data_IF_376981856623
#
_entry.id   IF_376981856623
#
_cell.length_a   1.000
_cell.length_b   1.000
_cell.length_c   1.000
_cell.angle_alpha   90.00
_cell.angle_beta   90.00
_cell.angle_gamma   90.00
#
_symmetry.space_group_name_H-M   'P 1'
#
loop_
_entity.id
_entity.type
_entity.pdbx_description
1 polymer ?
#
# COMPACT_ATOMS: atom_id res chain seq x y z
N UNK A 1 -34.15 -5.25 7.23
CA UNK A 1 -33.71 -3.83 8.44
C UNK A 1 -32.22 -4.09 8.42
N UNK A 2 -31.47 -4.84 8.77
CA UNK A 2 -30.31 -5.36 9.40
C UNK A 2 -29.31 -4.21 7.80
N UNK A 3 -29.53 -5.09 6.43
CA UNK A 3 -28.95 -4.77 5.15
C UNK A 3 -29.89 -3.31 4.74
N UNK A 4 -30.98 -2.53 5.30
CA UNK A 4 -31.22 -1.03 4.86
C UNK A 4 -30.35 -0.43 5.72
N UNK A 5 -29.94 -0.87 7.21
CA UNK A 5 -28.83 0.14 7.85
C UNK A 5 -27.68 -0.04 7.50
N UNK A 6 -26.99 -0.95 7.04
CA UNK A 6 -25.72 -1.12 6.43
C UNK A 6 -25.74 -0.23 4.90
N UNK A 7 -26.66 -0.21 4.15
CA UNK A 7 -26.76 0.80 3.15
C UNK A 7 -27.06 2.31 3.45
N UNK A 8 -27.37 2.62 4.61
CA UNK A 8 -27.52 4.00 5.02
C UNK A 8 -26.27 4.49 5.86
N UNK A 9 -25.73 3.61 6.55
CA UNK A 9 -24.58 3.87 6.96
C UNK A 9 -23.31 4.04 6.00
N UNK A 10 -23.42 2.99 5.11
CA UNK A 10 -22.66 3.19 3.87
C UNK A 10 -22.54 4.61 2.68
N UNK A 11 -23.99 4.98 2.59
CA UNK A 11 -24.51 6.00 1.87
C UNK A 11 -23.60 6.83 2.31
N UNK A 12 -23.75 7.19 3.95
CA UNK A 12 -23.63 8.40 4.62
C UNK A 12 -21.85 8.66 4.68
N UNK A 13 -21.47 7.50 5.17
CA UNK A 13 -19.87 7.26 5.05
C UNK A 13 -19.10 7.61 3.49
N UNK A 14 -19.85 7.21 2.35
CA UNK A 14 -19.92 7.99 1.10
C UNK A 14 -19.89 8.93 0.63
N UNK A 15 -20.74 9.96 1.49
CA UNK A 15 -21.21 11.31 0.99
C UNK A 15 -20.22 12.06 1.91
N UNK A 16 -19.98 11.57 3.35
CA UNK A 16 -18.84 12.34 4.03
C UNK A 16 -17.42 11.73 3.53
N UNK A 17 -16.97 11.08 3.19
CA UNK A 17 -15.55 10.50 2.87
C UNK A 17 -15.35 11.33 0.91
N UNK A 18 -16.68 11.67 0.41
CA UNK A 18 -16.48 11.94 -1.22
C UNK A 18 -16.35 13.99 -0.99
N UNK A 19 -16.64 14.50 -0.10
CA UNK A 19 -16.39 15.87 0.80
C UNK A 19 -15.52 15.88 0.75
N UNK A 20 -14.83 14.78 2.05
CA UNK A 20 -13.44 15.42 2.30
C UNK A 20 -12.48 15.14 0.98
N UNK A 21 -12.32 14.14 0.06
CA UNK A 21 -11.58 13.94 -0.88
C UNK A 21 -11.70 14.69 -1.96
N UNK A 22 -13.18 15.86 -2.22
CA UNK A 22 -13.11 17.01 -3.02
C UNK A 22 -12.08 17.91 -2.60
N UNK A 23 -12.32 17.58 -0.93
CA UNK A 23 -11.70 19.15 -0.42
C UNK A 23 -10.69 19.01 -0.57
N UNK A 24 -10.36 17.82 0.06
CA UNK A 24 -8.74 17.42 -0.13
C UNK A 24 -7.73 17.52 -1.99
N UNK A 25 -8.71 17.16 -3.10
CA UNK A 25 -8.22 17.42 -4.27
C UNK A 25 -8.16 18.76 -4.81
N UNK A 26 -8.72 19.40 -3.98
CA UNK A 26 -9.07 21.09 -3.93
C UNK A 26 -7.84 21.88 -3.70
N UNK A 27 -7.40 21.32 -2.66
CA UNK A 27 -6.47 22.22 -1.60
C UNK A 27 -5.03 21.34 -2.15
N UNK A 28 -5.08 20.08 -2.85
CA UNK A 28 -3.95 19.67 -2.92
C UNK A 28 -2.74 20.02 -3.52
N UNK A 29 -2.86 20.76 -4.66
CA UNK A 29 -1.52 21.31 -5.32
C UNK A 29 -0.90 22.75 -4.41
N UNK A 30 -2.06 23.68 -3.75
CA UNK A 30 -1.33 24.55 -3.16
C UNK A 30 -0.63 23.91 -1.64
N UNK A 31 -1.27 22.68 -1.38
CA UNK A 31 -0.23 22.02 0.20
C UNK A 31 0.97 21.07 -0.51
N UNK A 32 0.92 20.83 -1.67
CA UNK A 32 2.24 20.08 -2.51
C UNK A 32 3.24 21.00 -2.55
N UNK A 33 2.95 21.93 -3.18
CA UNK A 33 3.71 23.38 -3.00
C UNK A 33 4.58 24.03 -1.89
N UNK A 34 3.30 23.72 -0.60
CA UNK A 34 3.95 24.36 0.77
C UNK A 34 5.06 23.39 1.07
N UNK A 35 4.25 22.20 1.27
CA UNK A 35 5.17 20.57 2.62
C UNK A 35 4.98 19.44 1.67
N UNK A 36 5.32 18.82 0.55
CA UNK A 36 5.48 17.85 -0.10
C UNK A 36 5.42 16.43 0.48
N UNK A 37 6.38 16.35 2.02
CA UNK A 37 6.81 15.30 2.76
C UNK A 37 5.11 14.92 3.42
N UNK A 38 5.24 15.77 4.34
CA UNK A 38 4.22 15.87 5.73
C UNK A 38 2.44 15.77 4.98
N UNK A 39 2.38 16.76 4.07
CA UNK A 39 0.79 16.68 3.78
C UNK A 39 0.11 15.80 2.67
N UNK A 40 0.83 15.31 1.69
CA UNK A 40 0.90 14.37 0.94
C UNK A 40 -0.02 13.11 1.67
N UNK A 41 1.17 12.58 2.56
CA UNK A 41 1.01 11.23 2.60
C UNK A 41 -0.01 10.97 4.00
N UNK A 42 -0.20 12.18 4.85
CA UNK A 42 -1.01 11.81 6.31
C UNK A 42 -2.72 12.32 5.96
N UNK A 43 -3.18 13.11 5.50
CA UNK A 43 -4.27 13.39 4.75
C UNK A 43 -5.08 13.42 3.61
N UNK A 44 -4.12 12.40 3.04
CA UNK A 44 -4.68 12.48 1.83
C UNK A 44 -4.74 11.09 0.91
N UNK A 45 -3.68 10.78 0.73
CA UNK A 45 -3.55 9.28 0.47
C UNK A 45 -4.56 8.14 1.24
N UNK A 46 -4.71 8.60 2.49
CA UNK A 46 -5.68 7.37 3.22
C UNK A 46 -6.93 8.01 3.23
N UNK A 47 -6.88 9.11 2.80
CA UNK A 47 -8.81 9.31 1.99
C UNK A 47 -9.01 8.61 0.82
N UNK A 48 -8.24 9.03 -0.35
CA UNK A 48 -8.09 8.13 -1.76
C UNK A 48 -8.06 6.63 -1.37
N UNK A 49 -7.66 5.88 -0.48
CA UNK A 49 -7.34 4.25 0.11
C UNK A 49 -9.00 4.08 0.60
N UNK A 50 -9.54 5.23 1.55
CA UNK A 50 -10.79 5.01 1.81
C UNK A 50 -11.69 4.97 0.92
N UNK A 51 -11.65 6.25 0.58
CA UNK A 51 -12.85 5.79 -1.36
C UNK A 51 -12.80 5.26 -2.11
N UNK A 52 -11.79 4.03 -2.68
CA UNK A 52 -11.95 3.49 -3.45
C UNK A 52 -12.66 1.90 -2.77
N UNK A 53 -12.26 2.08 -1.43
CA UNK A 53 -12.78 0.64 -0.71
C UNK A 53 -14.24 0.94 -0.39
N UNK A 54 -14.38 2.14 -0.48
CA UNK A 54 -16.16 2.60 -0.11
C UNK A 54 -16.82 2.58 -1.35
N UNK A 55 -16.44 2.95 -2.54
CA UNK A 55 -16.30 2.79 -3.98
C UNK A 55 -16.70 1.49 -4.63
N UNK A 56 -15.50 0.82 -4.69
CA UNK A 56 -15.57 -0.68 -4.72
C UNK A 56 -16.85 -1.38 -4.01
N UNK A 57 -17.31 -0.88 -2.76
CA UNK A 57 -18.24 -1.77 -2.21
C UNK A 57 -19.76 -1.57 -2.59
N UNK A 58 -19.53 -0.22 -2.30
CA UNK A 58 -20.92 0.79 -2.89
C UNK A 58 -21.61 0.60 -4.22
N UNK A 59 -20.35 0.50 -5.39
CA UNK A 59 -21.00 0.59 -6.58
C UNK A 59 -19.37 -0.32 -7.46
N UNK A 60 -19.46 -1.84 -7.37
CA UNK A 60 -18.38 -2.13 -8.08
C UNK A 60 -17.88 -2.31 -9.22
N UNK A 61 -19.12 -1.70 -10.39
CA UNK A 61 -18.50 -1.27 -11.66
C UNK A 61 -17.94 -0.32 -11.74
N UNK A 62 -17.87 0.88 -10.79
CA UNK A 62 -17.57 2.17 -10.94
C UNK A 62 -16.36 2.16 -11.28
N UNK A 63 -15.85 2.76 -12.49
CA UNK A 63 -14.54 3.25 -12.76
C UNK A 63 -13.51 3.74 -12.15
N UNK A 64 -14.23 4.77 -11.37
CA UNK A 64 -13.89 5.97 -10.17
C UNK A 64 -13.27 5.40 -9.08
N UNK A 65 -13.70 4.26 -8.72
CA UNK A 65 -12.68 3.65 -7.73
C UNK A 65 -10.75 3.27 -7.91
N UNK A 66 -10.61 2.78 -9.44
CA UNK A 66 -9.53 3.14 -10.03
C UNK A 66 -9.00 4.33 -10.26
N UNK A 67 -9.68 5.91 -10.21
CA UNK A 67 -9.11 7.00 -9.98
C UNK A 67 -8.55 7.12 -8.75
N UNK A 68 -9.41 6.93 -7.73
CA UNK A 68 -8.96 7.13 -6.09
C UNK A 68 -7.46 6.27 -6.06
N UNK A 69 -7.86 5.03 -6.79
CA UNK A 69 -6.26 4.39 -6.31
C UNK A 69 -4.93 4.89 -7.18
N UNK A 70 -5.35 6.20 -8.20
CA UNK A 70 -4.01 6.57 -9.23
C UNK A 70 -3.98 7.88 -8.64
N UNK A 71 -5.04 8.21 -7.79
CA UNK A 71 -4.69 9.90 -7.13
C UNK A 71 -3.32 8.70 -5.53
N UNK A 72 -3.88 7.92 -5.39
CA UNK A 72 -2.86 7.50 -4.09
C UNK A 72 -1.70 6.97 -4.16
N UNK A 73 -1.24 6.55 -5.60
CA UNK A 73 -0.20 6.58 -6.03
C UNK A 73 0.67 7.61 -6.45
N UNK A 74 0.10 8.52 -6.99
CA UNK A 74 0.12 9.95 -7.14
C UNK A 74 1.04 10.79 -5.83
N UNK A 75 0.45 10.39 -5.13
CA UNK A 75 0.32 11.21 -3.91
C UNK A 75 1.71 10.47 -3.34
N UNK A 76 1.93 9.34 -3.23
CA UNK A 76 2.58 8.09 -2.87
C UNK A 76 3.93 8.43 -3.54
N UNK A 77 4.19 8.84 -4.78
CA UNK A 77 4.81 8.88 -5.81
C UNK A 77 5.66 10.69 -5.14
N UNK A 78 4.73 11.76 -4.79
CA UNK A 78 5.02 12.94 -4.70
C UNK A 78 5.47 13.13 -3.25
N UNK A 79 5.26 12.06 -2.36
CA UNK A 79 5.68 11.87 -1.28
C UNK A 79 7.26 11.42 -0.90
N UNK A 80 7.44 10.14 -1.73
CA UNK A 80 8.91 9.69 -2.18
C UNK A 80 10.17 10.52 -2.49
N UNK A 81 9.49 11.76 -3.85
CA UNK A 81 10.46 12.34 -4.99
C UNK A 81 10.70 13.72 -3.32
N UNK A 82 9.93 14.35 -2.59
CA UNK A 82 9.83 14.90 -1.56
C UNK A 82 10.86 14.79 -0.34
N UNK A 83 10.65 13.20 0.30
CA UNK A 83 11.53 12.78 1.26
C UNK A 83 13.09 12.50 0.70
N UNK A 84 13.28 11.84 -0.46
CA UNK A 84 14.74 11.12 -0.99
C UNK A 84 15.15 12.71 -1.81
N UNK A 85 14.71 13.75 -2.07
CA UNK A 85 15.42 15.05 -2.23
C UNK A 85 15.68 16.30 -1.44
N UNK A 86 15.37 16.27 -0.39
CA UNK A 86 15.56 16.99 0.60
C UNK A 86 16.41 18.68 0.37
N UNK A 87 15.73 19.48 0.16
CA UNK A 87 15.97 20.63 0.13
C UNK A 87 16.44 20.68 -1.26
N UNK A 88 16.45 20.13 -2.14
CA UNK A 88 16.31 19.93 -3.41
C UNK A 88 14.85 20.38 -4.67
N UNK A 89 15.14 20.48 -5.79
CA UNK A 89 14.00 21.27 -6.45
C UNK A 89 13.13 19.75 -7.11
N UNK A 90 12.10 19.56 -6.72
CA UNK A 90 11.43 18.31 -7.25
C UNK A 90 10.05 18.93 -8.00
N UNK A 91 9.52 17.87 -9.04
CA UNK A 91 8.23 17.79 -9.35
C UNK A 91 7.38 16.91 -9.30
N UNK A 92 6.06 17.36 -8.85
CA UNK A 92 5.14 16.28 -8.65
C UNK A 92 4.17 16.18 -9.17
N UNK A 93 3.79 15.18 -10.43
CA UNK A 93 2.57 15.22 -11.26
C UNK A 93 1.27 14.71 -10.54
N UNK A 94 0.29 15.45 -10.26
CA UNK A 94 -1.01 15.01 -9.79
C UNK A 94 -2.09 15.49 -10.62
N UNK A 95 -3.20 14.70 -10.97
CA UNK A 95 -4.38 14.84 -11.53
C UNK A 95 -3.90 15.85 -12.60
N UNK A 96 -2.81 15.40 -13.64
CA UNK A 96 -2.41 16.32 -14.67
C UNK A 96 -1.80 17.21 -14.71
N UNK A 97 -1.43 17.72 -13.47
CA UNK A 97 -0.78 19.12 -13.21
C UNK A 97 0.73 18.39 -13.07
N UNK A 98 1.66 19.54 -12.97
CA UNK A 98 3.17 19.24 -12.46
C UNK A 98 3.10 20.61 -11.54
N UNK A 99 3.68 20.26 -10.45
CA UNK A 99 3.81 21.36 -9.74
C UNK A 99 5.13 20.73 -9.28
N UNK A 100 5.74 22.22 -9.44
CA UNK A 100 6.87 22.91 -8.95
C UNK A 100 7.34 22.79 -7.31
N UNK A 101 8.37 22.24 -6.59
CA UNK A 101 8.19 22.41 -5.42
C UNK A 101 9.64 22.02 -4.60
N UNK A 102 10.29 22.04 -3.40
CA UNK A 102 11.38 21.78 -2.72
C UNK A 102 10.91 20.73 -2.09
N UNK A 103 11.92 19.41 -2.52
CA UNK A 103 11.92 18.11 -1.39
C UNK A 103 11.58 18.41 -0.23
N UNK A 104 11.08 18.03 0.84
CA UNK A 104 11.36 18.14 2.35
C UNK A 104 11.06 17.29 3.01
N UNK A 105 11.94 16.62 3.76
CA UNK A 105 12.31 15.51 4.84
C UNK A 105 10.88 16.09 5.94
N UNK A 106 9.95 14.49 5.60
CA UNK A 106 8.73 14.19 6.60
C UNK A 106 9.17 13.12 7.38
N UNK A 107 8.94 13.03 9.15
CA UNK A 107 9.16 12.28 9.96
C UNK A 107 8.08 10.96 9.80
N UNK A 108 7.05 11.88 9.27
CA UNK A 108 5.40 10.81 9.37
C UNK A 108 5.56 10.02 8.07
N UNK A 109 5.13 8.54 8.23
CA UNK A 109 5.12 7.82 7.37
C UNK A 109 5.89 6.73 7.01
N UNK A 110 7.39 6.96 7.61
CA UNK A 110 8.50 6.59 6.45
C UNK A 110 8.58 4.93 7.06
N UNK A 111 7.67 4.07 7.56
CA UNK A 111 7.43 3.03 7.71
C UNK A 111 7.68 2.31 6.28
N UNK A 112 8.38 1.40 5.94
CA UNK A 112 8.76 0.26 5.52
C UNK A 112 7.42 -0.64 5.14
N UNK A 113 6.78 -1.04 5.92
CA UNK A 113 5.25 -1.31 5.86
C UNK A 113 4.27 -0.15 4.55
N UNK A 114 4.20 0.99 5.03
CA UNK A 114 3.79 2.02 4.36
C UNK A 114 4.57 2.05 2.85
N UNK A 115 5.45 2.01 2.69
CA UNK A 115 6.20 2.05 1.28
C UNK A 115 5.77 0.68 0.60
N UNK A 116 5.60 -0.58 0.97
CA UNK A 116 4.99 -1.59 0.67
C UNK A 116 3.57 -1.35 -0.13
N UNK A 117 2.93 -0.96 0.99
CA UNK A 117 1.21 -0.88 0.45
C UNK A 117 1.34 0.34 -0.86
N UNK A 118 1.73 1.43 -1.11
CA UNK A 118 2.24 2.59 -1.65
C UNK A 118 2.67 1.75 -3.10
N UNK A 119 3.44 0.65 -3.06
CA UNK A 119 3.98 -0.13 -4.09
C UNK A 119 3.19 -0.87 -4.66
N UNK A 120 2.44 -1.59 -3.89
CA UNK A 120 1.21 -2.73 -4.51
C UNK A 120 0.23 -1.82 -4.76
N UNK A 121 -0.47 -0.66 -4.51
CA UNK A 121 -1.00 0.66 -5.05
C UNK A 121 -0.51 0.64 -6.72
N UNK A 122 0.62 0.86 -7.31
CA UNK A 122 1.23 1.25 -8.05
C UNK A 122 1.34 -0.04 -8.73
N UNK A 123 1.45 -1.37 -8.54
CA UNK A 123 1.13 -2.49 -9.13
C UNK A 123 -0.35 -2.95 -9.59
N UNK A 124 -1.00 -2.78 -8.65
CA UNK A 124 -2.87 -2.57 -9.59
C UNK A 124 -3.50 -1.45 -10.34
N UNK A 125 -2.69 -0.62 -10.19
CA UNK A 125 -3.09 0.52 -11.04
C UNK A 125 -2.16 0.07 -12.32
N UNK A 126 -1.25 -0.69 -12.34
CA UNK A 126 -0.60 -1.06 -13.24
C UNK A 126 0.18 0.25 -13.99
N UNK A 127 1.13 1.10 -12.96
CA UNK A 127 1.70 2.59 -13.24
C UNK A 127 2.81 2.39 -13.00
N UNK A 128 3.44 2.01 -14.38
CA UNK A 128 4.66 1.73 -14.92
C UNK A 128 5.70 2.77 -14.52
N UNK A 129 5.56 4.01 -14.59
CA UNK A 129 6.03 5.11 -13.87
C UNK A 129 6.46 5.59 -12.82
N UNK A 130 5.33 4.93 -12.08
CA UNK A 130 5.64 4.88 -10.38
C UNK A 130 6.14 3.49 -9.63
N UNK A 131 5.58 3.06 -10.55
CA UNK A 131 6.70 1.17 -10.11
C UNK A 131 8.07 1.49 -9.96
N UNK A 132 8.58 2.10 -10.97
CA UNK A 132 10.17 2.36 -11.63
C UNK A 132 10.91 3.49 -10.13
N UNK A 133 9.96 4.53 -10.28
CA UNK A 133 10.33 5.40 -9.05
C UNK A 133 10.26 4.77 -7.74
N UNK A 134 9.56 4.18 -7.32
CA UNK A 134 9.39 3.27 -5.96
C UNK A 134 9.93 2.32 -6.08
N UNK A 135 10.44 2.02 -6.91
CA UNK A 135 11.95 0.77 -6.69
C UNK A 135 13.23 1.48 -6.78
N UNK A 136 13.68 2.71 -6.49
CA UNK A 136 14.74 3.47 -6.52
C UNK A 136 14.80 4.16 -5.45
N UNK A 137 13.58 3.69 -4.47
CA UNK A 137 13.68 4.38 -3.04
C UNK A 137 14.44 3.33 -2.26
N UNK A 138 15.46 3.78 -1.52
CA UNK A 138 16.07 3.01 -0.90
C UNK A 138 16.13 2.91 0.19
N UNK A 139 15.53 1.50 1.18
CA UNK A 139 15.19 1.03 2.58
C UNK A 139 16.31 2.19 3.85
N UNK A 140 17.37 2.89 3.08
CA UNK A 140 17.90 3.62 4.22
C UNK A 140 16.67 5.13 4.44
N UNK A 141 16.02 5.10 3.51
CA UNK A 141 14.83 6.22 4.20
C UNK A 141 14.11 5.53 5.14
N UNK A 142 13.56 4.66 5.66
CA UNK A 142 13.29 4.19 5.89
C UNK A 142 14.26 3.52 8.06
N UNK A 143 15.43 4.10 7.95
CA UNK A 143 16.52 3.84 9.00
C UNK A 143 15.86 4.28 10.26
N UNK A 144 15.23 5.16 10.47
CA UNK A 144 14.82 5.79 12.11
C UNK A 144 13.83 4.98 12.59
N UNK A 145 12.75 3.97 11.64
CA UNK A 145 11.86 3.02 12.57
C UNK A 145 12.49 1.41 12.67
N UNK A 146 13.93 1.28 12.00
CA UNK A 146 14.56 -0.22 12.19
C UNK A 146 14.56 -0.51 13.53
N UNK A 147 14.06 -0.28 14.57
CA UNK A 147 14.16 -0.49 15.57
C UNK A 147 13.03 -1.36 16.19
N UNK A 148 11.85 -1.27 15.16
CA UNK A 148 10.74 -2.36 15.35
C UNK A 148 11.39 -3.83 14.58
N UNK A 149 10.96 -5.03 15.94
CA UNK A 149 10.59 -6.35 15.94
C UNK A 149 10.85 -6.86 14.30
N UNK A 150 9.55 -6.07 13.68
CA UNK A 150 9.27 -6.64 12.51
C UNK A 150 9.86 -5.92 10.85
N UNK A 151 10.79 -5.19 11.35
CA UNK A 151 11.36 -4.28 10.47
C UNK A 151 12.08 -5.20 9.30
N UNK A 152 12.62 -6.37 9.87
CA UNK A 152 13.30 -7.17 9.13
C UNK A 152 12.76 -7.87 8.13
N UNK A 153 10.98 -8.33 8.38
CA UNK A 153 10.24 -9.34 7.51
C UNK A 153 9.82 -8.38 7.02
N UNK A 154 9.12 -7.05 6.51
CA UNK A 154 8.86 -6.19 6.05
C UNK A 154 9.93 -5.79 5.02
N UNK A 155 11.15 -6.03 4.92
CA UNK A 155 12.32 -5.26 4.58
C UNK A 155 12.28 -6.55 3.47
N UNK A 156 12.40 -7.67 3.69
CA UNK A 156 12.16 -8.89 2.98
C UNK A 156 11.14 -9.06 1.99
N UNK A 157 10.08 -8.99 2.58
CA UNK A 157 9.06 -8.60 1.44
C UNK A 157 9.21 -7.24 0.62
N UNK A 158 9.80 -5.70 0.82
CA UNK A 158 10.17 -4.81 -0.62
C UNK A 158 10.71 -5.49 -0.85
N UNK A 159 12.18 -5.96 -0.86
CA UNK A 159 12.94 -6.77 -1.75
C UNK A 159 12.16 -7.42 -2.85
N UNK A 160 11.25 -8.40 -1.87
CA UNK A 160 10.47 -9.47 -2.80
C UNK A 160 10.06 -8.91 -4.40
N UNK A 161 8.87 -8.05 -3.76
CA UNK A 161 8.01 -6.96 -4.34
C UNK A 161 9.19 -6.28 -5.40
N UNK A 162 10.01 -5.77 -5.01
CA UNK A 162 11.35 -5.09 -6.26
C UNK A 162 12.12 -6.07 -7.19
N UNK A 163 12.22 -7.59 -6.14
CA UNK A 163 12.53 -8.70 -7.04
C UNK A 163 12.19 -8.24 -8.81
N UNK A 164 10.56 -8.84 -8.53
CA UNK A 164 9.36 -8.93 -9.70
C UNK A 164 9.65 -8.14 -11.00
N UNK A 165 9.98 -6.71 -10.16
CA UNK A 165 10.20 -5.37 -11.75
C UNK A 165 11.48 -5.77 -12.07
N UNK A 166 13.01 -6.00 -11.51
CA UNK A 166 13.99 -6.11 -11.79
C UNK A 166 13.99 -7.39 -12.52
N UNK A 167 15.39 -6.97 -13.30
CA UNK A 167 16.23 -7.97 -14.12
C UNK A 167 17.12 -8.85 -13.17
N UNK A 168 17.24 -10.07 -13.59
CA UNK A 168 18.19 -10.79 -13.17
C UNK A 168 18.30 -11.19 -11.16
N UNK A 169 17.01 -10.61 -10.91
CA UNK A 169 16.67 -11.25 -9.55
C UNK A 169 16.69 -12.63 -9.13
N UNK A 170 17.54 -13.38 -7.94
CA UNK A 170 17.20 -14.97 -7.60
C UNK A 170 15.53 -14.54 -6.33
N UNK A 171 14.20 -14.51 -7.60
CA UNK A 171 13.09 -14.32 -7.02
C UNK A 171 12.79 -15.43 -5.83
N UNK A 172 13.07 -16.83 -6.16
CA UNK A 172 13.40 -17.74 -5.08
C UNK A 172 13.96 -17.78 -3.56
N UNK A 173 14.92 -16.60 -4.17
CA UNK A 173 16.04 -16.48 -2.99
C UNK A 173 15.03 -15.64 -1.99
N UNK A 174 14.88 -15.04 -2.94
CA UNK A 174 13.72 -13.71 -1.97
C UNK A 174 12.97 -14.15 -1.42
N UNK A 175 12.01 -15.08 -1.89
CA UNK A 175 10.63 -15.67 -1.55
C UNK A 175 10.77 -16.32 -0.13
N UNK A 176 12.37 -16.89 -0.33
CA UNK A 176 12.61 -18.09 1.05
C UNK A 176 13.63 -16.98 1.87
N UNK A 177 13.73 -16.03 1.72
CA UNK A 177 14.13 -15.27 2.72
C UNK A 177 13.23 -14.33 3.63
N UNK A 178 11.67 -14.18 2.44
CA UNK A 178 10.81 -13.73 3.39
C UNK A 178 9.73 -14.95 4.20
N UNK A 179 10.07 -16.20 3.96
CA UNK A 179 9.89 -16.92 4.84
C UNK A 179 10.10 -16.93 6.27
N UNK A 180 11.60 -17.07 5.82
CA UNK A 180 12.66 -17.36 6.81
C UNK A 180 12.99 -16.21 8.45
N UNK A 181 12.82 -15.19 7.65
CA UNK A 181 12.48 -14.09 9.04
C UNK A 181 11.30 -13.90 9.87
N UNK A 182 10.39 -14.46 9.50
CA UNK A 182 9.25 -14.60 10.01
C UNK A 182 9.88 -14.99 11.63
N UNK A 183 9.21 -14.55 12.33
CA UNK A 183 9.69 -14.97 13.89
C UNK A 183 8.56 -14.59 14.73
N UNK A 184 7.46 -15.30 15.17
CA UNK A 184 6.59 -14.99 16.09
C UNK A 184 6.74 -13.97 17.32
N UNK A 185 8.14 -14.67 17.57
CA UNK A 185 8.81 -13.80 19.18
C UNK A 185 8.91 -12.24 19.23
N UNK A 186 9.42 -12.13 17.53
CA UNK A 186 10.09 -10.40 17.20
C UNK A 186 8.16 -9.94 17.19
N UNK A 187 7.35 -10.04 16.65
CA UNK A 187 6.03 -9.95 16.61
C UNK A 187 5.42 -8.87 17.97
N UNK A 188 4.99 -7.81 17.90
CA UNK A 188 4.56 -6.25 19.12
C UNK A 188 3.89 -7.19 19.58
N UNK A 189 2.60 -7.76 19.33
CA UNK A 189 1.41 -8.15 20.02
C UNK A 189 0.97 -9.16 18.88
N UNK A 190 -0.14 -10.23 19.75
CA UNK A 190 -0.98 -10.80 19.17
C UNK A 190 -1.70 -10.69 17.87
N UNK A 191 -2.57 -9.52 17.85
CA UNK A 191 -3.28 -8.64 16.56
C UNK A 191 -2.43 -8.28 15.38
N UNK A 192 -1.20 -7.91 15.47
CA UNK A 192 -0.51 -7.68 14.45
C UNK A 192 0.47 -8.93 14.08
N UNK A 193 0.65 -9.86 15.02
CA UNK A 193 1.01 -11.71 14.72
C UNK A 193 0.16 -12.07 13.74
N UNK A 194 -1.18 -11.73 14.15
CA UNK A 194 -2.41 -12.50 13.60
C UNK A 194 -2.67 -12.05 11.92
N UNK A 195 -2.68 -10.61 12.01
CA UNK A 195 -2.31 -9.53 10.94
C UNK A 195 -1.46 -10.68 9.54
N UNK A 196 -0.03 -10.41 10.78
CA UNK A 196 1.22 -10.96 9.75
C UNK A 196 0.71 -12.45 9.10
N UNK A 197 0.64 -13.24 10.02
CA UNK A 197 -0.07 -14.59 9.68
C UNK A 197 -0.66 -14.82 8.25
N UNK A 198 -1.71 -14.67 8.65
CA UNK A 198 -3.10 -14.55 7.71
C UNK A 198 -3.34 -13.79 6.65
N UNK A 199 -2.41 -12.38 6.73
CA UNK A 199 -2.86 -11.56 5.78
C UNK A 199 -1.37 -11.08 4.81
N UNK A 200 -0.22 -11.16 5.33
CA UNK A 200 1.10 -10.88 4.81
C UNK A 200 1.84 -12.71 4.61
N UNK A 201 1.74 -13.42 5.37
CA UNK A 201 2.10 -14.72 4.60
C UNK A 201 2.02 -15.45 3.93
N UNK A 202 0.32 -15.21 4.00
CA UNK A 202 -0.73 -15.88 2.97
C UNK A 202 -0.53 -15.44 1.56
N UNK A 203 -0.02 -13.94 0.95
CA UNK A 203 0.41 -13.76 -0.10
C UNK A 203 1.59 -14.59 -0.89
N UNK A 204 2.45 -14.95 0.26
CA UNK A 204 3.95 -15.44 -0.14
C UNK A 204 3.48 -16.62 -0.96
N UNK A 205 1.95 -17.99 -0.63
CA UNK A 205 2.08 -18.81 -1.57
C UNK A 205 1.56 -18.42 -2.87
N UNK A 206 0.93 -17.39 -2.91
CA UNK A 206 0.29 -17.27 -4.49
C UNK A 206 1.69 -16.34 -5.08
N UNK A 207 2.42 -15.52 -4.57
CA UNK A 207 4.08 -14.82 -5.21
C UNK A 207 4.68 -16.03 -5.68
N UNK A 208 4.46 -17.68 -5.00
CA UNK A 208 5.71 -18.63 -5.30
C UNK A 208 4.85 -19.56 -6.72
N UNK A 209 3.73 -19.37 -6.63
CA UNK A 209 3.19 -19.85 -7.77
C UNK A 209 3.43 -19.42 -9.31
N UNK A 210 3.75 -17.81 -8.87
CA UNK A 210 3.71 -16.37 -10.09
C UNK A 210 5.30 -17.01 -10.29
N UNK A 211 6.21 -16.96 -9.18
CA UNK A 211 7.62 -17.56 -9.60
C UNK A 211 7.73 -18.48 -10.37
N UNK A 212 7.09 -19.76 -10.16
CA UNK A 212 7.33 -21.33 -10.27
C UNK A 212 6.65 -21.12 -12.14
N UNK A 213 6.08 -20.01 -12.43
CA UNK A 213 5.14 -20.51 -13.40
C UNK A 213 4.03 -21.52 -13.69
N UNK A 214 3.43 -21.53 -12.23
CA UNK A 214 2.43 -22.45 -12.25
C UNK A 214 0.99 -22.34 -13.09
N UNK A 215 0.36 -23.51 -13.39
CA UNK A 215 -1.15 -23.01 -13.91
C UNK A 215 -1.99 -22.02 -13.29
N UNK A 216 -2.67 -21.46 -14.19
CA UNK A 216 -3.92 -20.82 -13.70
C UNK A 216 -4.95 -21.53 -12.65
N UNK A 217 -4.96 -22.83 -12.56
CA UNK A 217 -5.53 -23.67 -11.61
C UNK A 217 -4.97 -23.74 -10.37
N UNK A 218 -3.16 -23.53 -10.60
CA UNK A 218 -2.60 -23.28 -9.03
C UNK A 218 -2.85 -22.02 -8.76
N UNK A 219 -2.67 -21.05 -9.76
CA UNK A 219 -2.63 -19.87 -9.08
C UNK A 219 -4.27 -19.45 -8.55
N UNK A 220 -5.12 -19.47 -9.06
CA UNK A 220 -6.58 -19.56 -8.69
C UNK A 220 -7.02 -20.75 -6.95
N UNK A 221 -6.05 -21.65 -6.41
CA UNK A 221 -6.29 -22.05 -5.62
C UNK A 221 -5.43 -21.53 -4.67
N UNK A 222 -4.23 -21.12 -5.08
CA UNK A 222 -3.22 -20.30 -3.89
C UNK A 222 -3.93 -18.92 -3.79
N UNK A 223 -4.73 -18.04 -4.87
CA UNK A 223 -5.48 -17.18 -4.07
C UNK A 223 -6.92 -17.37 -3.19
N UNK A 224 -7.50 -18.54 -3.49
CA UNK A 224 -8.70 -18.78 -2.91
C UNK A 224 -7.98 -19.20 -1.32
N UNK A 225 -7.29 -19.96 -1.49
CA UNK A 225 -6.58 -20.20 -0.05
C UNK A 225 -6.10 -18.65 1.20
N UNK A 226 -5.42 -17.98 0.39
CA UNK A 226 -4.94 -16.93 0.73
C UNK A 226 -6.29 -15.72 0.92
N UNK A 227 -7.52 -16.01 -0.20
CA UNK A 227 -8.15 -15.16 0.40
C UNK A 227 -9.21 -15.96 1.63
N UNK A 228 -9.69 -17.27 1.72
CA UNK A 228 -9.92 -17.71 2.78
C UNK A 228 -9.28 -17.26 4.72
N UNK A 229 -8.00 -16.99 3.82
CA UNK A 229 -7.10 -16.43 5.20
C UNK A 229 -7.23 -14.99 5.69
N UNK A 230 -7.42 -14.20 4.91
CA UNK A 230 -7.91 -12.72 5.10
C UNK A 230 -9.26 -12.40 6.13
N UNK A 231 -10.35 -13.54 5.20
CA UNK A 231 -11.80 -13.94 5.51
C UNK A 231 -11.74 -14.16 7.14
N UNK A 232 -10.67 -15.01 7.66
CA UNK A 232 -10.51 -15.62 8.94
C UNK A 232 -10.26 -14.80 10.08
N UNK A 233 -9.08 -13.42 8.95
CA UNK A 233 -8.91 -12.29 9.64
C UNK A 233 -9.94 -11.09 10.23
N UNK A 234 -10.37 -10.70 8.69
CA UNK A 234 -10.94 -9.65 9.05
C UNK A 234 -12.67 -9.89 9.80
N UNK A 235 -13.12 -11.35 9.44
CA UNK A 235 -14.30 -11.40 10.45
C UNK A 235 -14.37 -11.81 11.55
N UNK A 236 -13.12 -11.89 11.92
CA UNK A 236 -12.93 -12.13 13.45
C UNK A 236 -13.52 -13.82 13.70
N UNK A 237 -12.92 -14.73 12.67
CA UNK A 237 -13.70 -15.99 12.66
C UNK A 237 -12.79 -16.73 12.86
N UNK A 238 -11.03 -16.45 13.69
CA UNK A 238 -10.30 -17.73 13.55
C UNK A 238 -10.72 -17.96 15.49
N UNK A 239 -10.78 -19.95 15.84
CA UNK A 239 -11.23 -20.09 16.36
C UNK A 239 -9.90 -20.16 17.65
N UNK A 240 -8.86 -19.49 17.11
CA UNK A 240 -7.78 -19.47 17.97
C UNK A 240 -8.27 -18.15 19.10
N UNK A 241 -9.40 -17.82 19.09
CA UNK A 241 -9.86 -16.40 20.22
C UNK A 241 -10.14 -16.72 21.25
#
# INVERSE_FOLDING_TARGET
MIKQHIVIELERAYTLTLEEVNEAKAKLPAAIAKHPGNMVKNYLSSNFKDMFIIECLMRPDSIKAVDFLRYSVQCSVGYYKGVTNDKKPITVDFDGQKIETTGAYGEDKLEIFDWIEDFQEAIICRDSAAIHYLMQVSADVHVRKRERLDFELFLAFAELYKGFFSRNKNLRNLLERARRVYCPDRIPCPDWHRMIKRVYLAQLDVLEVLINAGSEEDYNRAMEAALLQHQTYWLETDPEM
#
